data_IF_075827099357
#
_entry.id   IF_075827099357
#
_cell.length_a   1.000
_cell.length_b   1.000
_cell.length_c   1.000
_cell.angle_alpha   90.00
_cell.angle_beta   90.00
_cell.angle_gamma   90.00
#
_symmetry.space_group_name_H-M   'P 1'
#
loop_
_entity.id
_entity.type
_entity.pdbx_description
1 polymer ?
#
# COMPACT_ATOMS: atom_id res chain seq x y z
N UNK A 1 22.75 20.65 -5.99
CA UNK A 1 22.79 19.80 -7.15
C UNK A 1 23.39 20.52 -8.55
N UNK A 2 24.38 20.18 -9.03
CA UNK A 2 24.93 21.33 -9.97
C UNK A 2 24.06 21.51 -11.05
N UNK A 3 23.20 20.54 -11.31
CA UNK A 3 22.37 21.11 -12.53
C UNK A 3 22.41 20.23 -13.76
N UNK A 4 23.88 19.54 -13.96
CA UNK A 4 24.77 18.93 -15.10
C UNK A 4 24.06 17.26 -14.59
N UNK A 5 23.28 16.86 -16.02
CA UNK A 5 23.17 15.03 -15.75
C UNK A 5 24.10 14.26 -15.34
N UNK A 6 24.26 13.70 -14.45
CA UNK A 6 25.46 12.52 -13.90
C UNK A 6 25.16 11.54 -14.93
N UNK A 7 26.22 11.68 -15.78
CA UNK A 7 26.91 9.91 -16.33
C UNK A 7 27.46 8.75 -15.18
N UNK A 8 26.73 8.06 -15.92
CA UNK A 8 27.11 7.10 -15.45
C UNK A 8 27.43 5.88 -16.71
N UNK A 9 27.98 4.59 -16.00
CA UNK A 9 28.53 3.61 -17.24
C UNK A 9 28.46 2.48 -16.47
N UNK A 10 27.81 1.58 -17.78
CA UNK A 10 27.37 -0.12 -17.33
C UNK A 10 28.28 -1.21 -18.17
N UNK A 11 28.67 -1.83 -17.49
CA UNK A 11 28.96 -3.22 -18.22
C UNK A 11 29.96 -2.88 -19.48
N UNK A 12 30.78 -2.19 -18.60
CA UNK A 12 32.14 -1.69 -18.92
C UNK A 12 32.22 -0.13 -18.88
N UNK A 13 32.22 0.30 -20.50
CA UNK A 13 31.93 1.37 -21.00
C UNK A 13 30.48 2.19 -22.08
N UNK A 14 30.00 1.03 -21.61
CA UNK A 14 27.69 1.71 -22.02
C UNK A 14 27.68 2.71 -21.53
N UNK A 15 27.91 3.94 -21.90
CA UNK A 15 26.89 4.88 -21.25
C UNK A 15 25.13 5.64 -20.78
N UNK A 16 24.74 5.81 -19.49
CA UNK A 16 23.64 5.65 -19.13
C UNK A 16 23.19 7.01 -18.35
N UNK A 17 22.23 7.48 -18.22
CA UNK A 17 21.73 8.33 -17.65
C UNK A 17 21.65 7.83 -16.08
N UNK A 18 22.58 8.66 -15.12
CA UNK A 18 22.76 8.44 -13.77
C UNK A 18 21.53 8.79 -12.81
N UNK A 19 20.67 9.39 -13.62
CA UNK A 19 19.34 9.62 -12.91
C UNK A 19 18.26 8.40 -13.20
N UNK A 20 18.79 7.62 -14.42
CA UNK A 20 18.06 6.18 -14.27
C UNK A 20 18.82 5.19 -13.80
N UNK A 21 19.46 5.08 -13.33
CA UNK A 21 19.91 4.65 -12.57
C UNK A 21 21.16 4.85 -11.11
N UNK A 22 20.17 4.64 -10.15
CA UNK A 22 20.27 5.47 -8.99
C UNK A 22 20.86 4.43 -7.60
N UNK A 23 21.60 5.01 -6.83
CA UNK A 23 22.59 3.54 -6.10
C UNK A 23 20.97 2.92 -5.00
N UNK A 24 19.97 4.02 -4.93
CA UNK A 24 18.71 3.22 -4.17
C UNK A 24 17.69 2.32 -4.86
N UNK A 25 18.00 2.20 -6.09
CA UNK A 25 17.82 0.98 -6.85
C UNK A 25 18.14 -0.64 -6.95
N UNK A 26 19.50 -0.18 -6.04
CA UNK A 26 19.86 -1.73 -6.06
C UNK A 26 19.93 -1.86 -4.43
N UNK A 27 20.82 -0.94 -3.84
CA UNK A 27 21.28 -0.82 -2.13
C UNK A 27 20.07 -0.09 -1.63
N UNK A 28 19.07 0.18 -2.29
CA UNK A 28 17.68 0.12 -1.30
C UNK A 28 17.81 1.61 -0.69
N UNK A 29 16.64 2.31 -0.09
CA UNK A 29 16.79 4.02 0.06
C UNK A 29 17.26 3.33 1.78
N UNK A 30 16.93 2.16 2.51
CA UNK A 30 17.97 2.24 3.67
C UNK A 30 19.32 1.66 3.64
N UNK A 31 19.73 1.50 2.10
CA UNK A 31 21.43 1.07 2.16
C UNK A 31 21.93 -0.25 2.67
N UNK A 32 20.81 -1.27 3.00
CA UNK A 32 20.70 -2.50 3.72
C UNK A 32 21.27 -3.45 2.50
N UNK A 33 21.30 -2.87 1.10
CA UNK A 33 20.98 -3.70 -0.09
C UNK A 33 20.23 -4.58 -0.04
N UNK A 34 20.44 -5.42 -0.94
CA UNK A 34 19.55 -6.27 -1.45
C UNK A 34 19.55 -7.92 -2.16
N UNK A 35 18.90 -9.01 -2.07
CA UNK A 35 19.37 -10.12 -3.33
C UNK A 35 18.47 -10.00 -4.22
N UNK A 36 18.71 -10.02 -5.54
CA UNK A 36 18.06 -10.34 -7.19
C UNK A 36 18.51 -11.20 -7.64
N UNK A 37 18.00 -12.33 -7.55
CA UNK A 37 18.36 -13.39 -8.01
C UNK A 37 19.84 -13.93 -8.03
N UNK A 38 20.60 -14.04 -8.45
CA UNK A 38 21.90 -14.18 -8.37
C UNK A 38 22.98 -13.23 -8.12
N UNK A 39 22.46 -11.67 -8.10
CA UNK A 39 23.10 -10.31 -7.99
C UNK A 39 22.52 -10.22 -6.56
N UNK A 40 23.67 -9.90 -5.70
CA UNK A 40 23.92 -9.71 -4.80
C UNK A 40 24.13 -7.90 -4.28
N UNK A 41 23.74 -7.55 -3.89
CA UNK A 41 24.41 -5.65 -3.60
C UNK A 41 24.45 -5.48 -2.21
N UNK A 42 25.55 -5.31 -1.43
CA UNK A 42 26.04 -5.09 -0.57
C UNK A 42 25.74 -4.01 0.20
N UNK A 43 25.38 -3.72 1.59
CA UNK A 43 25.04 -2.27 2.51
C UNK A 43 26.40 -1.65 2.27
N UNK A 44 25.72 -0.83 2.18
CA UNK A 44 26.26 0.86 1.94
C UNK A 44 26.39 1.85 2.77
N UNK A 45 25.63 1.47 3.98
CA UNK A 45 25.76 2.13 5.47
C UNK A 45 27.29 2.49 6.13
N UNK A 46 27.19 3.80 6.43
CA UNK A 46 28.47 4.38 6.39
C UNK A 46 29.46 3.18 7.82
N UNK A 47 28.56 3.15 8.98
CA UNK A 47 29.37 2.05 9.96
C UNK A 47 29.67 0.74 9.32
N UNK A 48 28.83 0.28 8.24
CA UNK A 48 29.25 -0.83 7.47
C UNK A 48 30.41 -0.71 6.65
N UNK A 49 30.41 0.05 5.63
CA UNK A 49 31.50 0.32 4.63
C UNK A 49 32.97 0.78 5.15
N UNK A 50 32.84 1.81 6.46
CA UNK A 50 33.98 2.17 7.13
C UNK A 50 34.59 1.14 8.21
N UNK A 51 34.10 -0.10 8.69
CA UNK A 51 34.66 -1.24 9.09
C UNK A 51 35.00 -2.36 7.79
N UNK A 52 36.34 -3.26 8.54
CA UNK A 52 36.55 -4.51 7.39
C UNK A 52 35.56 -5.44 7.91
N UNK A 53 35.10 -5.93 6.06
CA UNK A 53 34.32 -6.76 5.51
C UNK A 53 35.50 -8.10 6.21
N UNK A 54 34.95 -9.24 7.64
CA UNK A 54 35.67 -10.38 8.07
C UNK A 54 35.25 -11.77 7.12
N UNK A 55 35.38 -12.52 6.76
CA UNK A 55 34.83 -13.38 6.55
C UNK A 55 33.71 -14.33 7.74
N UNK A 56 32.90 -14.90 7.10
CA UNK A 56 31.62 -15.63 7.66
C UNK A 56 31.99 -16.36 8.46
N UNK A 57 32.46 -16.67 10.14
CA UNK A 57 32.13 -17.84 10.57
C UNK A 57 31.07 -18.13 11.15
N UNK A 58 30.82 -19.32 10.76
CA UNK A 58 29.21 -19.94 11.12
C UNK A 58 29.44 -19.96 12.55
N UNK A 59 28.61 -20.31 13.83
CA UNK A 59 28.44 -19.98 14.99
C UNK A 59 29.12 -18.42 15.73
N UNK A 60 29.59 -17.61 15.28
CA UNK A 60 29.88 -16.76 15.80
C UNK A 60 29.08 -15.54 16.37
N UNK A 61 29.03 -14.97 17.60
CA UNK A 61 28.02 -14.46 18.23
C UNK A 61 27.65 -12.92 17.45
N UNK A 62 28.72 -12.69 16.52
CA UNK A 62 28.34 -11.23 15.59
C UNK A 62 27.74 -11.83 14.42
N UNK A 63 26.42 -11.65 14.71
CA UNK A 63 25.82 -12.05 13.01
C UNK A 63 25.02 -10.46 12.88
N UNK A 64 26.23 -10.06 11.43
CA UNK A 64 25.56 -8.89 10.95
C UNK A 64 24.20 -9.11 10.60
N UNK A 65 23.12 -7.90 10.51
CA UNK A 65 21.83 -7.63 10.17
C UNK A 65 21.56 -8.17 8.46
N UNK A 66 22.56 -8.24 7.86
CA UNK A 66 22.92 -8.62 6.44
C UNK A 66 23.54 -10.00 5.97
N UNK A 67 23.19 -10.89 7.41
CA UNK A 67 24.36 -11.77 7.52
C UNK A 67 24.14 -13.24 6.56
N UNK A 68 22.81 -13.45 5.85
CA UNK A 68 22.54 -14.64 5.38
C UNK A 68 23.68 -14.20 3.81
N UNK A 69 23.65 -13.00 3.39
CA UNK A 69 24.96 -13.20 2.15
C UNK A 69 25.85 -12.45 2.19
N UNK A 70 26.11 -12.21 3.50
CA UNK A 70 27.93 -11.92 4.32
C UNK A 70 28.86 -13.26 3.79
N UNK A 71 28.01 -14.09 3.84
CA UNK A 71 28.80 -15.26 3.47
C UNK A 71 29.58 -15.52 1.96
N UNK A 72 28.91 -14.70 1.13
CA UNK A 72 28.69 -14.62 -0.27
C UNK A 72 29.80 -13.65 -1.02
N UNK A 73 29.85 -12.55 0.44
CA UNK A 73 30.46 -11.18 -0.09
C UNK A 73 32.06 -11.46 0.04
N UNK A 74 32.84 -10.92 -0.67
CA UNK A 74 34.36 -11.21 -0.71
C UNK A 74 34.84 -10.54 0.55
N UNK A 75 35.90 -10.93 1.57
CA UNK A 75 36.75 -10.03 2.44
C UNK A 75 37.38 -8.72 1.85
N UNK A 76 36.89 -7.52 2.80
CA UNK A 76 37.87 -6.30 2.45
C UNK A 76 38.52 -5.81 3.29
N UNK A 77 39.46 -4.87 3.61
CA UNK A 77 39.65 -3.63 4.75
C UNK A 77 38.27 -2.29 4.85
N UNK A 78 38.54 -1.99 5.86
CA UNK A 78 37.32 -0.75 6.23
C UNK A 78 37.56 0.33 4.88
N UNK A 79 36.78 1.17 3.66
CA UNK A 79 36.98 2.00 2.74
C UNK A 79 37.44 2.96 4.00
N UNK A 80 38.58 3.88 3.20
CA UNK A 80 38.38 4.91 3.31
C UNK A 80 37.66 6.10 2.76
N UNK A 81 37.93 7.43 2.46
CA UNK A 81 36.79 8.02 1.73
C UNK A 81 37.58 8.27 0.11
N UNK A 82 38.78 8.61 0.29
CA UNK A 82 39.51 7.97 -1.14
C UNK A 82 39.19 6.42 -1.81
N UNK A 83 39.57 5.83 -1.34
CA UNK A 83 39.47 4.54 -1.60
C UNK A 83 37.30 4.07 -1.58
N UNK A 84 36.55 5.05 -1.21
CA UNK A 84 35.22 4.57 -1.75
C UNK A 84 34.83 5.51 -2.99
N UNK A 85 35.86 6.57 -3.01
CA UNK A 85 35.34 7.57 -3.88
C UNK A 85 35.85 6.73 -5.35
N UNK A 86 37.02 6.14 -5.11
CA UNK A 86 38.17 5.00 -5.95
C UNK A 86 36.96 4.39 -6.91
N UNK A 87 35.80 3.46 -5.59
CA UNK A 87 35.66 2.48 -5.75
C UNK A 87 33.89 3.19 -6.95
N UNK A 88 33.73 4.00 -6.56
CA UNK A 88 32.36 4.77 -6.90
C UNK A 88 32.83 5.18 -8.53
N UNK A 89 33.82 5.57 -8.83
CA UNK A 89 34.39 5.71 -9.96
C UNK A 89 34.94 5.11 -10.84
N UNK A 90 35.67 4.21 -10.57
CA UNK A 90 36.36 3.18 -11.15
C UNK A 90 35.61 1.57 -11.20
N UNK A 91 35.09 1.29 -10.11
CA UNK A 91 34.53 0.26 -9.80
C UNK A 91 35.66 -1.34 -9.12
N UNK A 92 36.87 -0.47 -8.68
CA UNK A 92 37.80 -1.34 -8.01
C UNK A 92 37.62 -0.97 -6.58
N UNK A 93 37.44 -2.28 -6.06
CA UNK A 93 37.52 -2.25 -4.63
C UNK A 93 39.03 -2.55 -3.78
N UNK A 94 39.05 -1.90 -2.22
CA UNK A 94 40.97 -1.87 -1.73
C UNK A 94 41.39 -2.94 -2.01
N UNK A 95 41.02 -3.94 -2.08
CA UNK A 95 41.70 -4.93 -2.72
C UNK A 95 42.02 -5.31 -4.10
N UNK A 96 41.81 -4.10 -4.90
CA UNK A 96 41.83 -4.64 -6.43
C UNK A 96 41.01 -5.05 -7.38
N UNK A 97 39.74 -5.57 -6.53
CA UNK A 97 38.95 -6.30 -7.27
C UNK A 97 38.24 -5.61 -7.99
N UNK A 98 37.82 -6.24 -9.30
CA UNK A 98 36.53 -5.79 -9.43
C UNK A 98 35.18 -6.15 -9.25
N UNK A 99 34.37 -4.76 -9.04
CA UNK A 99 33.17 -5.23 -8.75
C UNK A 99 32.38 -5.65 -9.34
N UNK A 100 30.75 -6.41 -9.55
CA UNK A 100 30.05 -6.50 -10.42
C UNK A 100 29.81 -5.42 -11.46
N UNK A 101 29.58 -5.76 -12.82
CA UNK A 101 29.45 -4.47 -14.21
C UNK A 101 28.40 -4.32 -13.95
N UNK A 102 27.31 -4.69 -13.13
CA UNK A 102 26.17 -4.31 -13.03
C UNK A 102 26.21 -3.43 -12.08
N UNK A 103 27.06 -2.88 -11.29
CA UNK A 103 27.22 -1.70 -10.44
C UNK A 103 27.78 -0.62 -11.18
N UNK A 104 26.72 0.36 -11.60
CA UNK A 104 27.47 1.41 -12.70
C UNK A 104 29.01 2.20 -12.04
N UNK A 105 29.79 2.70 -12.38
CA UNK A 105 30.57 3.62 -12.18
C UNK A 105 29.98 5.18 -12.46
N UNK A 106 29.97 6.01 -11.72
CA UNK A 106 29.84 7.65 -11.91
C UNK A 106 30.56 8.04 -12.16
N UNK A 107 30.61 9.45 -13.11
CA UNK A 107 31.56 10.28 -13.68
C UNK A 107 30.75 11.70 -12.26
N UNK A 108 31.56 11.41 -10.83
CA UNK A 108 31.30 12.62 -9.94
C UNK A 108 32.15 13.22 -9.90
N UNK A 109 32.38 14.94 -9.80
CA UNK A 109 33.32 15.97 -9.18
C UNK A 109 33.42 15.73 -8.04
N UNK A 110 34.74 16.75 -7.28
CA UNK A 110 35.01 16.53 -5.88
C UNK A 110 33.72 16.51 -5.28
N UNK A 111 33.16 17.51 -5.86
CA UNK A 111 32.13 18.07 -4.71
C UNK A 111 30.89 17.05 -4.88
N UNK A 112 30.53 16.72 -5.69
CA UNK A 112 29.17 15.82 -5.94
C UNK A 112 29.94 13.95 -4.72
N UNK A 113 30.63 13.82 -5.41
CA UNK A 113 31.61 12.91 -4.59
C UNK A 113 31.58 13.20 -2.97
N UNK A 114 31.96 13.89 -2.43
CA UNK A 114 31.88 14.49 -1.30
C UNK A 114 30.69 14.36 -0.31
N UNK A 115 29.17 14.96 -1.41
CA UNK A 115 28.20 14.93 -0.41
C UNK A 115 27.68 13.48 -0.70
N UNK A 116 27.94 12.87 -1.68
CA UNK A 116 27.69 10.89 -1.99
C UNK A 116 28.37 10.56 -0.35
N UNK A 117 29.42 10.35 -0.21
CA UNK A 117 30.47 9.84 0.85
C UNK A 117 29.58 10.83 2.43
N UNK A 118 29.85 11.87 2.70
CA UNK A 118 29.00 12.17 3.49
C UNK A 118 26.97 11.27 3.70
N UNK A 119 26.16 11.36 2.92
CA UNK A 119 25.88 11.15 2.78
C UNK A 119 25.21 9.42 2.94
N UNK A 120 25.98 8.92 2.51
CA UNK A 120 26.79 7.22 2.92
C UNK A 120 26.79 7.56 4.18
N UNK A 121 27.19 8.15 4.62
CA UNK A 121 27.87 8.14 6.55
C UNK A 121 26.89 8.46 7.13
N UNK A 122 25.78 9.23 6.74
CA UNK A 122 24.66 9.36 7.79
C UNK A 122 23.86 8.34 7.21
N UNK A 123 23.66 7.23 6.43
CA UNK A 123 23.18 6.10 6.39
C UNK A 123 23.56 5.48 7.61
N UNK A 124 21.60 5.27 8.64
CA UNK A 124 22.16 4.42 9.92
C UNK A 124 22.10 2.80 9.78
N UNK A 125 22.98 2.40 10.58
CA UNK A 125 22.89 1.01 10.69
C UNK A 125 21.99 -0.02 11.75
N UNK A 126 21.56 1.21 12.30
CA UNK A 126 20.71 0.57 13.74
C UNK A 126 19.62 0.34 13.43
N UNK A 127 18.90 -0.97 14.12
CA UNK A 127 18.09 -1.72 13.39
C UNK A 127 16.70 -0.62 13.31
N UNK A 128 15.35 -0.50 12.69
CA UNK A 128 14.60 0.02 12.50
C UNK A 128 13.60 -0.44 13.72
N UNK A 129 12.73 1.20 14.05
CA UNK A 129 12.01 0.77 15.44
C UNK A 129 11.33 -0.59 14.75
N UNK A 130 11.27 -1.09 16.63
CA UNK A 130 10.18 -2.38 16.64
C UNK A 130 10.94 -3.62 16.20
N UNK A 131 12.22 -3.38 15.81
CA UNK A 131 12.63 -4.74 15.28
C UNK A 131 14.15 -4.83 16.49
N UNK A 132 13.92 -6.37 17.00
CA UNK A 132 15.06 -6.44 17.83
C UNK A 132 15.95 -7.77 17.14
N UNK A 133 17.05 -8.06 17.85
CA UNK A 133 17.44 -9.47 17.45
C UNK A 133 16.55 -10.89 17.36
N UNK A 134 15.71 -10.72 17.99
CA UNK A 134 14.57 -11.61 17.95
C UNK A 134 13.24 -11.69 17.69
N UNK A 135 12.94 -10.43 17.27
CA UNK A 135 11.68 -10.47 16.97
C UNK A 135 11.23 -8.66 16.29
N UNK A 136 10.47 -8.84 15.50
CA UNK A 136 9.98 -7.35 14.53
C UNK A 136 8.39 -7.43 15.23
N UNK A 137 8.21 -6.40 16.01
CA UNK A 137 6.76 -6.05 16.10
C UNK A 137 5.84 -5.03 15.22
N UNK A 138 4.59 -5.91 14.87
CA UNK A 138 4.19 -5.17 14.47
C UNK A 138 2.55 -4.53 15.30
N UNK A 139 2.37 -3.56 14.52
CA UNK A 139 0.85 -2.90 15.32
C UNK A 139 -0.27 -2.73 14.11
N UNK A 140 -1.71 -2.98 14.45
CA UNK A 140 -2.89 -2.59 13.77
C UNK A 140 -3.60 -1.54 14.14
N UNK A 141 -4.47 -0.86 13.64
CA UNK A 141 -4.97 0.14 14.11
C UNK A 141 -6.40 0.04 13.67
N UNK A 142 -7.04 -0.28 15.03
CA UNK A 142 -8.41 0.21 14.70
C UNK A 142 -9.29 1.48 15.44
N UNK A 143 -10.31 2.32 14.63
CA UNK A 143 -11.18 2.73 15.27
C UNK A 143 -12.11 2.12 15.96
N UNK A 144 -12.29 3.13 17.15
CA UNK A 144 -13.63 2.44 18.51
C UNK A 144 -14.81 2.97 17.28
N UNK A 145 -15.94 1.83 17.77
CA UNK A 145 -17.15 2.28 16.83
C UNK A 145 -17.49 1.33 15.40
N UNK A 146 -16.11 0.74 14.99
CA UNK A 146 -15.86 -0.39 13.57
C UNK A 146 -16.67 -1.68 13.61
N UNK A 147 -17.79 -2.00 12.92
CA UNK A 147 -18.47 -3.41 13.25
C UNK A 147 -17.09 -4.24 13.50
N UNK A 148 -17.53 -4.78 14.67
CA UNK A 148 -16.75 -6.13 15.25
C UNK A 148 -16.40 -7.22 14.36
N UNK A 149 -17.46 -7.03 13.02
CA UNK A 149 -17.46 -8.37 12.24
C UNK A 149 -16.30 -8.28 11.18
N UNK A 150 -16.43 -6.79 10.90
CA UNK A 150 -15.36 -6.16 10.13
C UNK A 150 -13.86 -6.41 10.23
N UNK A 151 -13.85 -6.09 12.15
CA UNK A 151 -12.28 -5.92 12.48
C UNK A 151 -12.21 -7.25 12.90
N UNK A 152 -13.09 -8.55 13.07
CA UNK A 152 -12.24 -9.93 13.36
C UNK A 152 -12.13 -10.30 11.74
N UNK A 153 -12.81 -9.84 10.92
CA UNK A 153 -12.30 -10.71 9.26
C UNK A 153 -11.15 -10.10 8.90
N UNK A 154 -10.77 -8.72 9.62
CA UNK A 154 -9.29 -8.10 9.36
C UNK A 154 -8.45 -9.02 10.11
N UNK A 155 -8.40 -9.06 11.58
CA UNK A 155 -7.77 -9.27 12.25
C UNK A 155 -7.30 -11.16 12.13
N UNK A 156 -8.72 -11.92 11.83
CA UNK A 156 -8.15 -13.30 11.59
C UNK A 156 -7.04 -13.51 10.64
N UNK A 157 -6.62 -13.32 9.61
CA UNK A 157 -6.07 -13.65 8.52
C UNK A 157 -4.78 -13.38 9.07
N UNK A 158 -4.56 -11.77 9.80
CA UNK A 158 -2.92 -11.45 10.00
C UNK A 158 -2.65 -12.27 11.25
N UNK A 159 -3.44 -12.62 12.05
CA UNK A 159 -2.80 -13.27 13.43
C UNK A 159 -2.88 -14.48 13.00
N UNK A 160 -3.58 -15.65 11.92
CA UNK A 160 -3.12 -16.89 11.44
C UNK A 160 -1.67 -16.86 10.94
N UNK A 161 -1.40 -15.90 9.56
CA UNK A 161 -0.06 -15.57 9.32
C UNK A 161 0.75 -15.37 10.51
N UNK A 162 0.73 -14.61 11.14
CA UNK A 162 1.77 -14.27 12.61
C UNK A 162 1.92 -15.51 13.12
N UNK A 163 0.66 -16.17 13.45
CA UNK A 163 1.49 -17.50 14.62
C UNK A 163 2.08 -18.81 13.46
N UNK A 164 1.49 -19.07 12.06
CA UNK A 164 2.40 -19.69 11.10
C UNK A 164 3.57 -19.29 11.03
N UNK A 165 3.87 -18.32 10.92
CA UNK A 165 4.88 -17.73 11.04
C UNK A 165 6.76 -18.04 11.71
N UNK A 166 5.51 -18.09 13.16
CA UNK A 166 6.18 -17.92 14.47
C UNK A 166 6.13 -19.94 14.96
N UNK A 167 5.50 -20.39 14.51
CA UNK A 167 5.92 -21.71 14.21
C UNK A 167 6.18 -22.36 13.64
N UNK A 168 6.79 -21.67 12.07
CA UNK A 168 7.84 -22.10 11.51
C UNK A 168 9.52 -21.66 12.19
N UNK A 169 9.16 -20.69 12.68
CA UNK A 169 10.59 -20.62 13.25
C UNK A 169 11.02 -21.07 14.52
N UNK A 170 10.22 -21.57 15.27
CA UNK A 170 10.53 -22.47 16.47
C UNK A 170 10.32 -23.63 15.75
N UNK A 171 9.86 -24.26 15.14
CA UNK A 171 10.44 -25.22 14.12
C UNK A 171 11.62 -25.51 13.43
N UNK A 172 12.07 -24.20 12.95
CA UNK A 172 13.64 -24.71 12.47
C UNK A 172 14.32 -23.73 13.42
N UNK A 173 14.28 -23.36 14.66
CA UNK A 173 15.19 -23.47 16.11
C UNK A 173 15.34 -24.99 16.15
N UNK A 174 14.44 -25.69 16.74
CA UNK A 174 14.56 -27.68 17.21
C UNK A 174 14.90 -28.38 16.40
N UNK A 175 14.56 -28.27 14.69
CA UNK A 175 15.17 -28.96 13.96
C UNK A 175 15.76 -28.50 12.79
N UNK A 176 17.03 -28.63 12.79
CA UNK A 176 18.20 -28.26 11.88
C UNK A 176 17.46 -28.54 10.30
N UNK A 177 17.36 -29.81 10.14
CA UNK A 177 16.46 -30.11 8.43
C UNK A 177 15.22 -29.08 8.08
N UNK A 178 14.68 -28.83 8.93
CA UNK A 178 13.79 -28.06 8.39
C UNK A 178 14.01 -26.60 8.64
N UNK A 179 14.90 -25.98 9.40
CA UNK A 179 15.83 -24.64 9.15
C UNK A 179 16.45 -24.66 7.65
N UNK A 180 17.06 -25.85 7.32
CA UNK A 180 17.55 -25.82 5.89
C UNK A 180 16.66 -25.41 4.87
N UNK A 181 15.30 -26.09 5.13
CA UNK A 181 13.99 -26.27 3.83
C UNK A 181 13.48 -24.90 3.97
N UNK A 182 13.04 -24.16 5.00
CA UNK A 182 13.16 -22.77 5.23
C UNK A 182 13.73 -21.84 4.89
N UNK A 183 15.20 -21.77 5.40
CA UNK A 183 16.31 -21.21 5.04
C UNK A 183 16.53 -20.64 3.39
N UNK A 184 16.49 -22.39 2.13
CA UNK A 184 15.95 -21.33 0.95
C UNK A 184 14.97 -21.29 0.59
N UNK A 185 13.65 -20.92 1.01
CA UNK A 185 12.28 -20.07 0.98
C UNK A 185 12.36 -18.29 1.45
N UNK A 186 12.44 -18.52 3.29
CA UNK A 186 12.87 -17.29 3.64
C UNK A 186 13.89 -16.53 4.34
N UNK A 187 15.23 -16.73 3.91
CA UNK A 187 16.52 -16.38 4.51
C UNK A 187 16.03 -16.49 6.46
N UNK A 188 17.20 -15.33 6.56
CA UNK A 188 17.53 -15.49 8.19
C UNK A 188 16.28 -15.07 8.84
N UNK A 189 15.00 -13.96 8.53
CA UNK A 189 13.87 -13.74 8.54
C UNK A 189 13.14 -14.92 9.53
N UNK A 190 13.10 -15.96 9.34
CA UNK A 190 13.12 -17.40 9.55
C UNK A 190 13.16 -17.72 10.80
N UNK A 191 14.02 -17.34 11.65
CA UNK A 191 14.39 -17.20 13.10
C UNK A 191 13.10 -15.92 13.59
N UNK A 192 13.41 -14.70 13.20
CA UNK A 192 12.31 -13.70 14.03
C UNK A 192 11.70 -14.02 14.30
N UNK A 193 10.22 -13.98 15.66
CA UNK A 193 9.28 -13.84 15.92
C UNK A 193 8.59 -12.60 15.33
N UNK A 194 7.02 -12.49 14.98
CA UNK A 194 6.59 -11.64 14.98
C UNK A 194 5.05 -11.03 15.41
N UNK A 195 5.35 -10.01 16.46
CA UNK A 195 4.61 -9.86 17.01
C UNK A 195 3.43 -8.76 16.28
N UNK A 196 2.04 -8.78 16.87
CA UNK A 196 0.75 -7.92 16.33
C UNK A 196 0.16 -7.18 17.52
N UNK A 197 0.44 -5.78 18.03
CA UNK A 197 -0.09 -4.94 18.60
C UNK A 197 -1.70 -4.58 18.17
N UNK A 198 -2.26 -4.39 19.39
CA UNK A 198 -4.13 -3.80 18.46
C UNK A 198 -4.12 -2.08 19.56
N UNK A 199 -3.84 -1.39 18.51
CA UNK A 199 -3.74 0.25 18.70
C UNK A 199 -5.53 0.64 18.81
N UNK A 200 -6.41 0.61 19.40
CA UNK A 200 -7.59 1.07 19.77
C UNK A 200 -7.84 2.64 19.94
N UNK A 201 -8.06 3.23 18.78
CA UNK A 201 -8.15 4.90 19.00
C UNK A 201 -9.68 5.04 18.91
N UNK A 202 -9.94 6.28 19.74
CA UNK A 202 -11.34 6.41 20.45
C UNK A 202 -11.38 7.77 20.14
N UNK A 203 -13.00 8.36 20.36
CA UNK A 203 -13.51 9.62 20.05
C UNK A 203 -13.11 10.36 18.55
N UNK A 204 -12.93 11.80 18.60
CA UNK A 204 -12.92 13.03 17.37
C UNK A 204 -11.54 12.73 16.65
N UNK A 205 -11.19 12.12 15.53
CA UNK A 205 -10.14 12.16 14.94
C UNK A 205 -8.57 13.12 15.14
N UNK A 206 -9.44 14.84 15.78
CA UNK A 206 -8.17 15.04 15.97
C UNK A 206 -7.87 14.74 17.34
N UNK A 207 -7.80 13.82 17.82
CA UNK A 207 -7.66 13.58 19.34
C UNK A 207 -6.51 12.02 19.14
N UNK A 208 -6.75 11.59 18.02
CA UNK A 208 -5.98 10.22 17.76
C UNK A 208 -4.07 10.04 16.97
N UNK A 209 -4.44 11.40 17.11
CA UNK A 209 -2.56 11.85 16.60
C UNK A 209 -1.84 11.59 18.54
N UNK A 210 -2.68 11.98 19.23
CA UNK A 210 -1.25 11.92 20.79
C UNK A 210 -1.65 10.90 21.14
N UNK A 211 -3.41 9.66 21.04
CA UNK A 211 -3.14 8.36 21.02
C UNK A 211 -2.12 7.31 20.58
N UNK A 212 -1.94 7.67 19.09
CA UNK A 212 -0.98 6.75 18.09
C UNK A 212 0.38 7.18 18.92
N UNK A 213 0.96 8.11 19.23
CA UNK A 213 2.18 8.95 19.69
C UNK A 213 2.20 7.82 21.32
N UNK A 214 1.83 8.12 21.75
CA UNK A 214 1.46 7.08 23.36
C UNK A 214 1.92 5.67 23.12
N UNK A 215 1.35 5.08 22.12
CA UNK A 215 0.81 3.81 21.63
C UNK A 215 2.40 3.68 21.38
N UNK A 216 3.20 4.67 20.29
CA UNK A 216 4.38 4.21 19.94
C UNK A 216 5.41 4.38 20.42
N UNK A 217 5.67 5.63 21.34
CA UNK A 217 6.45 5.74 22.67
C UNK A 217 6.10 4.33 23.23
N UNK A 218 5.65 4.23 23.80
CA UNK A 218 5.22 3.06 24.84
C UNK A 218 6.34 1.34 24.55
N UNK A 219 5.74 1.13 22.82
CA UNK A 219 6.52 -0.12 21.88
C UNK A 219 6.05 0.49 20.89
N UNK A 220 7.23 0.89 20.30
CA UNK A 220 7.51 1.35 19.26
C UNK A 220 7.48 0.04 17.82
N UNK A 221 6.63 0.29 17.15
CA UNK A 221 6.73 -0.79 15.83
C UNK A 221 7.38 -0.82 14.46
N UNK A 222 7.89 -1.85 13.60
CA UNK A 222 9.04 -1.49 12.74
C UNK A 222 7.22 -1.28 11.32
N UNK A 223 5.97 -1.60 11.44
CA UNK A 223 5.06 -1.33 10.63
C UNK A 223 3.88 -1.64 11.12
N UNK A 224 2.73 -1.04 10.51
CA UNK A 224 1.02 -0.85 10.86
C UNK A 224 0.74 -1.97 9.71
N UNK A 225 0.18 -3.03 10.14
CA UNK A 225 -0.46 -4.23 8.78
C UNK A 225 -2.09 -3.75 8.88
N UNK A 226 -2.94 -3.94 7.94
CA UNK A 226 -3.65 -3.41 7.99
C UNK A 226 -4.60 -2.07 8.67
N UNK A 227 -5.35 -2.42 9.32
CA UNK A 227 -6.11 -0.90 10.55
C UNK A 227 -7.26 -1.05 9.67
N UNK A 228 -8.33 -0.15 10.37
CA UNK A 228 -9.85 -0.26 10.43
C UNK A 228 -10.32 0.82 10.52
N UNK A 229 -11.13 1.73 9.85
CA UNK A 229 -12.13 2.58 9.88
C UNK A 229 -13.21 3.17 8.18
N UNK A 230 -14.66 2.97 8.88
CA UNK A 230 -15.39 3.29 8.36
C UNK A 230 -15.53 4.82 8.46
N UNK A 231 -14.76 6.08 8.68
CA UNK A 231 -14.79 7.36 8.70
C UNK A 231 -13.36 7.54 8.36
N UNK A 232 -12.82 8.52 9.65
CA UNK A 232 -11.43 9.27 8.98
C UNK A 232 -10.42 8.38 9.34
N UNK A 233 -9.38 8.72 8.09
CA UNK A 233 -8.46 7.88 8.45
C UNK A 233 -6.90 8.64 8.16
N UNK A 234 -7.01 10.05 8.16
CA UNK A 234 -6.18 11.21 7.75
C UNK A 234 -5.03 10.67 8.68
N UNK A 235 -5.43 10.92 10.04
CA UNK A 235 -5.03 11.05 11.26
C UNK A 235 -4.13 10.14 11.60
N UNK A 236 -4.47 8.91 11.42
CA UNK A 236 -3.03 7.75 11.10
C UNK A 236 -2.20 7.92 9.44
N UNK A 237 -2.90 7.99 8.61
CA UNK A 237 -1.72 8.57 7.72
C UNK A 237 -0.75 8.75 7.72
N UNK A 238 -0.80 10.81 8.07
CA UNK A 238 -0.52 11.52 8.32
C UNK A 238 1.12 11.20 9.60
N UNK A 239 0.57 10.31 10.55
CA UNK A 239 1.32 9.88 11.34
C UNK A 239 2.12 9.08 10.71
N UNK A 240 1.73 8.11 10.04
CA UNK A 240 2.79 7.28 9.48
C UNK A 240 3.88 7.76 8.60
N UNK A 241 3.35 8.73 7.87
CA UNK A 241 3.88 9.68 7.18
C UNK A 241 5.15 10.23 7.32
N UNK A 242 4.86 10.83 8.97
CA UNK A 242 5.65 11.89 10.19
C UNK A 242 6.98 11.06 10.80
N UNK A 243 6.34 9.98 10.67
CA UNK A 243 6.83 9.09 11.82
C UNK A 243 8.19 7.73 10.64
N UNK A 244 7.67 7.72 9.62
CA UNK A 244 8.15 7.12 8.43
C UNK A 244 7.73 5.36 9.02
N UNK A 245 7.14 5.67 9.38
CA UNK A 245 6.34 3.96 9.52
C UNK A 245 5.43 3.51 8.53
N UNK A 246 6.28 2.17 7.89
CA UNK A 246 4.95 1.58 7.18
C UNK A 246 4.01 1.32 7.67
N UNK A 247 2.67 1.90 6.48
CA UNK A 247 1.22 1.43 6.96
C UNK A 247 0.73 0.38 5.60
N UNK A 248 0.35 -1.09 5.39
CA UNK A 248 0.64 -1.29 4.61
C UNK A 248 -1.26 -2.09 4.43
N UNK A 249 -1.45 -1.83 3.69
CA UNK A 249 -2.95 -1.95 3.23
C UNK A 249 -4.09 -1.97 4.56
N UNK A 250 -4.16 -0.90 4.62
CA UNK A 250 -5.35 -0.24 6.16
C UNK A 250 -7.12 -0.95 4.99
N UNK A 251 -8.08 -1.00 5.51
CA UNK A 251 -9.47 -1.44 5.52
C UNK A 251 -10.35 -0.27 5.88
N UNK A 252 -10.20 0.69 4.80
CA UNK A 252 -11.00 2.38 4.96
C UNK A 252 -11.65 2.96 3.62
N UNK A 253 -12.68 3.22 4.00
CA UNK A 253 -13.87 3.60 3.42
C UNK A 253 -13.29 5.41 2.13
N UNK A 254 -12.29 5.69 2.60
CA UNK A 254 -11.50 6.89 2.00
C UNK A 254 -10.57 7.05 2.83
N UNK A 255 -9.58 6.32 1.98
CA UNK A 255 -7.78 6.51 1.45
C UNK A 255 -7.77 7.59 1.62
N UNK A 256 -6.14 7.84 2.15
CA UNK A 256 -5.67 9.78 1.74
C UNK A 256 -4.54 9.42 0.69
N UNK A 257 -5.22 9.88 -0.72
CA UNK A 257 -4.78 9.58 -2.54
C UNK A 257 -3.89 10.92 -2.29
N UNK A 258 -2.43 11.08 -2.19
CA UNK A 258 -1.28 11.77 -2.63
C UNK A 258 -0.19 11.37 -3.43
N UNK A 259 0.63 12.32 -4.15
CA UNK A 259 1.55 12.04 -4.80
C UNK A 259 2.64 11.96 -4.35
N UNK A 260 2.81 12.31 -3.25
CA UNK A 260 3.82 12.50 -2.22
C UNK A 260 4.31 11.74 -1.22
N UNK A 261 3.19 11.16 -0.84
CA UNK A 261 3.12 10.22 0.34
C UNK A 261 3.53 8.99 0.15
N UNK A 262 4.39 8.51 0.99
CA UNK A 262 5.19 7.11 1.18
C UNK A 262 4.90 5.95 1.55
N UNK A 263 4.67 6.17 3.13
CA UNK A 263 4.76 5.12 4.19
C UNK A 263 3.56 4.73 4.24
N UNK A 264 2.38 5.14 3.45
CA UNK A 264 1.03 3.96 3.24
C UNK A 264 0.84 3.33 2.39
N UNK A 265 0.20 2.25 1.70
CA UNK A 265 0.19 1.61 0.96
C UNK A 265 -1.33 1.06 0.92
N UNK A 266 -2.05 1.34 -0.17
CA UNK A 266 -3.71 1.27 0.10
C UNK A 266 -3.90 0.25 -1.09
N UNK A 267 -4.55 -0.82 -0.86
CA UNK A 267 -5.36 -1.69 -1.57
C UNK A 267 -6.14 -1.59 -2.71
N UNK A 268 -7.09 -0.23 -2.63
CA UNK A 268 -7.99 0.50 -3.20
C UNK A 268 -8.00 2.12 -2.85
N UNK A 269 -8.96 2.57 -3.80
CA UNK A 269 -9.02 4.10 -3.71
C UNK A 269 -10.52 4.10 -3.06
N UNK A 270 -10.84 3.04 -1.84
CA UNK A 270 -11.96 3.05 -1.78
C UNK A 270 -13.29 3.12 -1.97
N UNK A 271 -13.97 3.97 -1.48
CA UNK A 271 -15.70 4.15 -1.76
C UNK A 271 -15.73 4.70 -3.43
N UNK A 272 -14.65 5.91 -3.28
CA UNK A 272 -14.27 6.56 -4.69
C UNK A 272 -13.87 5.72 -5.92
N UNK A 273 -13.38 4.52 -5.84
CA UNK A 273 -13.47 3.48 -6.79
C UNK A 273 -14.30 2.90 -7.00
N UNK A 274 -14.99 2.76 -6.39
CA UNK A 274 -16.84 1.55 -6.90
C UNK A 274 -17.27 2.95 -7.90
N UNK A 275 -17.10 3.82 -7.76
CA UNK A 275 -17.76 5.06 -8.06
C UNK A 275 -16.92 5.15 -10.02
N UNK A 276 -16.05 5.23 -9.80
CA UNK A 276 -14.72 5.20 -10.89
C UNK A 276 -14.89 3.42 -11.34
N UNK A 277 -15.55 2.31 -10.79
CA UNK A 277 -15.76 1.25 -11.98
C UNK A 277 -16.80 1.34 -12.11
N UNK A 278 -17.76 1.68 -11.69
CA UNK A 278 -19.29 1.87 -12.05
C UNK A 278 -19.52 2.20 -13.51
N UNK A 279 -18.17 3.54 -13.25
CA UNK A 279 -18.39 4.17 -14.71
C UNK A 279 -17.62 3.55 -15.99
N UNK A 280 -16.87 3.22 -15.80
CA UNK A 280 -16.04 2.22 -16.73
C UNK A 280 -17.02 0.95 -17.16
N UNK A 281 -17.67 0.06 -16.37
CA UNK A 281 -18.64 -0.96 -16.65
C UNK A 281 -19.72 -0.49 -17.36
N UNK A 282 -20.26 0.69 -17.18
CA UNK A 282 -21.94 1.40 -18.12
C UNK A 282 -20.96 1.57 -19.26
N UNK A 283 -19.54 2.32 -19.42
CA UNK A 283 -19.25 2.53 -20.90
C UNK A 283 -18.92 1.31 -21.77
N UNK A 284 -18.62 0.26 -21.03
CA UNK A 284 -18.50 -0.79 -21.74
C UNK A 284 -20.03 -1.44 -22.27
N UNK A 285 -21.05 -0.77 -21.77
CA UNK A 285 -22.03 -1.32 -22.58
C UNK A 285 -22.98 -0.32 -23.12
N UNK A 286 -22.04 0.66 -23.86
CA UNK A 286 -22.36 1.92 -24.49
C UNK A 286 -23.94 1.50 -25.49
N UNK A 287 -24.03 0.42 -26.13
CA UNK A 287 -24.68 0.08 -27.04
C UNK A 287 -26.49 0.23 -26.09
N UNK A 288 -26.18 -0.04 -24.78
CA UNK A 288 -27.80 0.03 -24.26
C UNK A 288 -27.95 1.36 -24.58
N UNK A 289 -26.97 2.72 -24.35
CA UNK A 289 -28.11 3.60 -24.45
C UNK A 289 -28.40 4.36 -25.25
N UNK A 290 -27.87 3.77 -26.79
CA UNK A 290 -29.16 4.55 -27.40
C UNK A 290 -29.59 6.03 -27.14
N UNK A 291 -28.58 7.05 -26.78
CA UNK A 291 -28.57 8.26 -26.81
C UNK A 291 -29.60 9.00 -25.52
N UNK A 292 -29.71 7.78 -24.98
CA UNK A 292 -30.97 8.15 -23.34
C UNK A 292 -29.94 8.28 -22.41
N UNK A 293 -30.00 8.92 -21.13
CA UNK A 293 -29.47 9.53 -20.32
C UNK A 293 -29.05 8.29 -19.26
N UNK A 294 -27.60 8.26 -18.04
CA UNK A 294 -27.40 7.81 -16.95
C UNK A 294 -28.32 8.83 -16.08
N UNK A 295 -29.05 7.85 -15.12
CA UNK A 295 -29.56 8.53 -14.00
C UNK A 295 -28.89 8.06 -12.92
N UNK A 296 -28.25 9.44 -11.73
CA UNK A 296 -27.28 9.03 -10.86
C UNK A 296 -28.07 9.67 -9.74
N UNK A 297 -28.48 8.71 -8.73
CA UNK A 297 -29.17 9.08 -7.59
C UNK A 297 -28.31 8.70 -6.29
N UNK A 298 -28.30 9.95 -5.84
CA UNK A 298 -27.30 10.28 -4.43
C UNK A 298 -27.03 10.30 -3.20
N UNK A 299 -26.92 9.49 -2.03
CA UNK A 299 -27.30 10.35 -0.47
C UNK A 299 -26.56 11.63 -0.82
N UNK A 300 -27.52 12.53 0.24
CA UNK A 300 -26.69 13.92 0.73
C UNK A 300 -25.54 13.57 1.95
N UNK A 301 -24.63 12.28 1.84
CA UNK A 301 -23.97 11.64 3.07
C UNK A 301 -22.37 11.98 2.15
N UNK A 302 -21.43 11.87 3.12
CA UNK A 302 -20.15 11.90 2.53
C UNK A 302 -19.78 10.66 1.71
N UNK A 303 -20.15 9.27 1.81
CA UNK A 303 -20.25 8.34 0.81
C UNK A 303 -21.45 8.20 -0.35
N UNK A 304 -22.34 8.88 -0.09
CA UNK A 304 -22.93 9.13 -1.34
C UNK A 304 -22.41 10.03 -2.21
N UNK A 305 -21.99 11.06 -1.76
CA UNK A 305 -21.04 12.42 -2.37
C UNK A 305 -19.73 11.73 -2.97
N UNK A 306 -19.44 10.83 -2.64
CA UNK A 306 -17.89 10.09 -2.89
C UNK A 306 -18.17 9.22 -4.48
N UNK A 307 -19.21 8.53 -4.01
CA UNK A 307 -19.66 7.67 -4.78
C UNK A 307 -20.00 8.58 -6.26
N UNK A 308 -20.75 9.38 -6.24
CA UNK A 308 -21.60 10.06 -7.31
C UNK A 308 -20.18 10.99 -7.65
N UNK A 309 -19.40 11.60 -7.14
CA UNK A 309 -17.74 12.14 -7.60
C UNK A 309 -16.99 11.08 -8.38
N UNK A 310 -16.66 10.08 -8.05
CA UNK A 310 -15.68 8.89 -8.56
C UNK A 310 -16.44 8.67 -9.93
N UNK A 311 -18.02 8.21 -9.52
CA UNK A 311 -18.62 7.47 -11.08
C UNK A 311 -18.54 8.54 -12.25
N UNK A 312 -18.69 10.30 -12.00
CA UNK A 312 -19.16 11.58 -12.83
C UNK A 312 -17.72 11.41 -13.24
N UNK A 313 -16.82 11.68 -12.65
CA UNK A 313 -15.40 12.12 -13.23
C UNK A 313 -14.96 11.37 -13.97
N UNK A 314 -14.95 9.72 -13.58
CA UNK A 314 -14.70 8.46 -14.33
C UNK A 314 -15.77 8.68 -15.82
N UNK A 315 -16.83 8.84 -15.58
CA UNK A 315 -17.56 8.76 -16.91
C UNK A 315 -17.65 9.94 -17.97
N UNK A 316 -16.89 11.24 -17.08
CA UNK A 316 -16.33 12.57 -17.78
C UNK A 316 -15.30 11.98 -18.42
N UNK A 317 -14.46 11.11 -17.94
CA UNK A 317 -12.62 10.75 -18.52
C UNK A 317 -12.88 9.45 -19.75
N UNK A 318 -13.65 8.74 -19.65
CA UNK A 318 -13.99 7.85 -20.69
C UNK A 318 -14.84 8.61 -21.83
N UNK A 319 -15.56 9.59 -21.92
CA UNK A 319 -16.09 10.04 -22.84
C UNK A 319 -17.78 9.87 -22.92
N UNK A 320 -18.30 9.67 -21.61
CA UNK A 320 -19.50 8.94 -21.34
C UNK A 320 -20.43 10.00 -21.68
N UNK A 321 -21.31 9.83 -21.88
CA UNK A 321 -23.03 10.65 -22.44
C UNK A 321 -23.35 11.35 -21.20
N UNK A 322 -24.69 12.02 -22.00
CA UNK A 322 -25.37 12.73 -20.36
C UNK A 322 -25.97 11.90 -19.73
N UNK A 323 -25.33 12.79 -18.04
CA UNK A 323 -26.12 12.41 -16.77
C UNK A 323 -27.14 13.05 -16.14
N UNK A 324 -28.04 12.80 -15.67
CA UNK A 324 -29.19 13.37 -14.79
C UNK A 324 -28.62 12.58 -13.25
N UNK A 325 -28.32 14.20 -12.71
CA UNK A 325 -27.57 13.52 -11.16
C UNK A 325 -29.25 14.19 -10.25
N UNK A 326 -29.40 13.58 -9.41
CA UNK A 326 -30.85 13.64 -8.21
C UNK A 326 -29.83 13.64 -7.04
N UNK A 327 -29.72 14.46 -6.19
CA UNK A 327 -29.28 14.44 -4.26
C UNK A 327 -30.45 14.28 -4.12
N UNK A 328 -30.15 12.99 -3.07
CA UNK A 328 -31.27 13.23 -1.85
C UNK A 328 -31.04 13.52 -0.24
N UNK A 329 -31.61 14.92 -0.17
CA UNK A 329 -31.27 14.69 1.24
C UNK A 329 -31.01 13.54 1.86
N UNK A 330 -30.12 14.07 3.60
CA UNK A 330 -29.79 13.03 4.00
C UNK A 330 -30.64 12.71 5.29
N UNK A 331 -32.02 12.97 5.57
CA UNK A 331 -33.01 12.69 5.98
C UNK A 331 -34.77 12.41 4.84
N UNK A 332 -34.26 12.49 3.79
CA UNK A 332 -35.28 12.14 2.94
C UNK A 332 -35.75 10.60 2.49
N UNK A 333 -36.52 9.99 2.86
CA UNK A 333 -36.50 8.47 2.66
C UNK A 333 -37.32 8.19 1.06
N UNK A 334 -36.02 7.68 0.06
CA UNK A 334 -36.49 7.54 -1.16
C UNK A 334 -37.69 6.28 -1.52
N UNK A 335 -38.65 7.17 -2.07
CA UNK A 335 -40.20 6.39 -1.98
C UNK A 335 -40.06 5.71 -3.69
N UNK A 336 -40.71 4.40 -3.92
CA UNK A 336 -41.28 3.88 -5.33
C UNK A 336 -42.05 5.32 -6.16
N UNK A 337 -42.80 5.71 -5.21
CA UNK A 337 -43.52 7.07 -6.17
C UNK A 337 -42.64 7.91 -6.55
N UNK A 338 -41.83 8.19 -5.87
CA UNK A 338 -41.00 9.01 -6.17
C UNK A 338 -39.78 8.76 -7.54
N UNK A 339 -38.92 7.49 -7.35
CA UNK A 339 -38.03 7.15 -8.27
C UNK A 339 -38.77 6.99 -9.83
N UNK A 340 -40.08 5.96 -9.66
CA UNK A 340 -40.44 5.71 -10.86
C UNK A 340 -40.93 7.51 -11.75
N UNK A 341 -41.56 8.04 -10.67
CA UNK A 341 -41.75 9.85 -11.32
C UNK A 341 -40.62 9.70 -12.00
N UNK A 342 -39.12 9.85 -11.51
CA UNK A 342 -37.59 9.98 -12.18
C UNK A 342 -37.91 9.21 -13.42
N UNK A 343 -37.91 8.27 -13.51
CA UNK A 343 -37.41 7.21 -14.76
C UNK A 343 -38.74 7.58 -15.56
N UNK A 344 -39.75 7.67 -15.35
CA UNK A 344 -40.67 8.09 -16.59
C UNK A 344 -40.58 9.57 -16.64
N UNK A 345 -39.91 10.23 -16.27
CA UNK A 345 -39.43 11.86 -16.89
C UNK A 345 -38.33 11.68 -17.32
N UNK A 346 -37.40 11.03 -17.09
CA UNK A 346 -36.13 11.18 -17.24
C UNK A 346 -35.72 9.98 -18.79
N UNK A 347 -36.59 9.01 -18.66
CA UNK A 347 -36.58 7.75 -19.58
C UNK A 347 -34.99 7.21 -19.45
N UNK A 348 -34.39 6.94 -18.20
CA UNK A 348 -32.93 6.67 -18.51
C UNK A 348 -32.16 5.22 -19.21
N UNK A 349 -31.50 5.17 -18.98
CA UNK A 349 -31.02 3.94 -19.83
C UNK A 349 -30.36 3.00 -19.10
N UNK A 350 -29.63 3.70 -18.38
CA UNK A 350 -29.35 3.20 -16.59
C UNK A 350 -28.99 3.99 -15.15
N UNK A 351 -29.74 3.51 -14.41
CA UNK A 351 -29.85 3.89 -13.01
C UNK A 351 -28.93 3.29 -12.18
N UNK A 352 -27.95 4.33 -11.90
CA UNK A 352 -26.83 4.56 -10.44
C UNK A 352 -27.32 4.76 -9.22
N UNK A 353 -27.33 4.29 -8.34
CA UNK A 353 -27.74 4.66 -6.97
C UNK A 353 -26.98 4.13 -5.70
N UNK A 354 -26.80 5.22 -5.55
CA UNK A 354 -25.67 5.54 -4.28
C UNK A 354 -26.33 6.40 -2.94
N UNK A 355 -26.88 5.21 -2.40
CA UNK A 355 -27.67 5.36 -0.99
C UNK A 355 -27.75 3.69 -0.23
N UNK A 356 -27.84 3.42 0.93
CA UNK A 356 -28.06 2.86 1.74
C UNK A 356 -29.76 1.77 1.82
N UNK A 357 -29.21 0.65 2.13
CA UNK A 357 -30.28 -0.51 2.20
C UNK A 357 -32.10 -0.11 2.33
N UNK A 358 -31.63 1.41 3.18
CA UNK A 358 -33.71 1.89 3.46
C UNK A 358 -34.03 2.42 1.96
N UNK A 359 -33.14 1.95 1.11
CA UNK A 359 -33.84 2.88 -0.72
C UNK A 359 -33.99 1.39 -1.34
N UNK A 360 -33.59 -0.32 -1.08
CA UNK A 360 -34.18 -1.11 -1.85
C UNK A 360 -35.11 -0.92 -1.87
N UNK A 361 -36.19 -1.06 -0.88
CA UNK A 361 -38.06 -0.91 -0.97
C UNK A 361 -38.43 0.00 -2.33
N UNK A 362 -37.96 1.31 -2.39
CA UNK A 362 -37.93 1.91 -3.11
C UNK A 362 -38.31 1.53 -4.85
N UNK A 363 -37.11 0.31 -4.84
CA UNK A 363 -36.50 -0.41 -6.45
C UNK A 363 -38.27 -1.48 -6.70
N UNK A 364 -38.91 -1.54 -5.69
CA UNK A 364 -39.96 -3.05 -6.13
C UNK A 364 -41.06 -2.03 -7.15
N UNK A 365 -41.10 -3.18 -7.90
CA UNK A 365 -42.10 -3.04 -9.04
C UNK A 365 -41.15 -2.04 -9.96
N UNK A 366 -39.67 -2.26 -10.29
CA UNK A 366 -39.18 -1.14 -11.10
C UNK A 366 -39.08 -2.22 -12.59
N UNK A 367 -38.89 -3.44 -12.38
CA UNK A 367 -39.21 -4.72 -13.10
C UNK A 367 -40.50 -4.41 -14.37
N UNK A 368 -41.28 -4.11 -13.70
CA UNK A 368 -42.71 -4.28 -14.83
C UNK A 368 -42.86 -2.87 -15.38
N UNK A 369 -41.99 -1.85 -15.35
CA UNK A 369 -41.73 -0.34 -15.74
C UNK A 369 -41.62 -0.29 -17.03
N UNK A 370 -42.66 0.03 -17.79
CA UNK A 370 -42.49 0.27 -19.64
C UNK A 370 -40.74 0.93 -19.79
N UNK A 371 -40.72 1.96 -18.92
CA UNK A 371 -39.54 3.14 -19.32
C UNK A 371 -38.48 2.35 -17.73
N UNK A 372 -38.64 1.24 -18.03
CA UNK A 372 -37.21 0.88 -16.65
C UNK A 372 -35.68 0.83 -17.57
N UNK A 373 -35.16 1.39 -16.44
CA UNK A 373 -33.28 1.20 -17.11
C UNK A 373 -33.06 -0.39 -17.44
N UNK A 374 -31.85 -0.37 -17.88
CA UNK A 374 -31.37 -1.88 -18.31
C UNK A 374 -30.59 -2.35 -17.54
N UNK A 375 -30.43 -1.68 -16.51
CA UNK A 375 -30.02 -2.25 -15.09
C UNK A 375 -29.79 -0.93 -14.12
N UNK A 376 -29.19 -1.69 -12.85
CA UNK A 376 -29.43 -0.61 -11.65
C UNK A 376 -27.94 -0.95 -11.19
N UNK A 377 -26.77 0.13 -10.87
CA UNK A 377 -25.78 -0.23 -10.10
C UNK A 377 -26.19 0.38 -8.69
N UNK A 378 -25.67 -0.32 -7.75
CA UNK A 378 -25.76 -0.11 -6.50
C UNK A 378 -24.02 -0.19 -5.77
N UNK A 379 -23.90 0.61 -4.99
CA UNK A 379 -22.30 0.31 -4.28
C UNK A 379 -22.89 -0.76 -2.79
N UNK A 380 -21.86 -2.10 -3.00
CA UNK A 380 -21.63 -2.86 -2.15
C UNK A 380 -21.38 -2.50 -0.49
N UNK A 381 -20.54 -1.59 -0.76
CA UNK A 381 -20.35 -0.98 0.67
C UNK A 381 -21.11 -0.49 1.06
N UNK A 382 -22.03 0.40 0.22
CA UNK A 382 -23.56 1.16 1.17
C UNK A 382 -24.36 0.74 1.25
N UNK A 383 -24.63 -0.93 0.74
CA UNK A 383 -25.52 -1.89 0.90
C UNK A 383 -25.66 -2.68 2.00
N UNK A 384 -24.03 -2.84 2.26
CA UNK A 384 -23.22 -3.82 3.28
C UNK A 384 -24.25 -5.34 3.56
N UNK A 385 -24.49 -5.67 4.67
CA UNK A 385 -25.34 -7.08 5.04
C UNK A 385 -26.31 -7.05 4.33
N UNK A 386 -27.51 -5.49 3.47
CA UNK A 386 -28.69 -6.01 3.07
C UNK A 386 -28.30 -6.36 1.29
N UNK A 387 -27.38 -6.57 0.99
CA UNK A 387 -26.83 -7.44 -0.12
C UNK A 387 -27.53 -8.60 -0.02
N UNK A 388 -28.22 -9.56 0.84
CA UNK A 388 -28.26 -10.77 1.15
C UNK A 388 -29.83 -10.62 0.78
N UNK A 389 -30.80 -9.30 1.04
CA UNK A 389 -32.26 -9.32 1.36
C UNK A 389 -32.70 -8.62 0.34
N UNK A 390 -31.70 -8.11 -0.85
CA UNK A 390 -32.24 -8.30 -2.38
C UNK A 390 -33.44 -9.00 -2.81
N UNK A 391 -34.31 -8.69 -3.32
CA UNK A 391 -35.61 -8.95 -3.60
C UNK A 391 -35.13 -9.81 -5.01
N UNK A 392 -36.00 -11.13 -5.24
CA UNK A 392 -35.70 -11.81 -6.23
C UNK A 392 -35.65 -11.44 -8.07
N UNK A 393 -36.87 -10.11 -7.89
CA UNK A 393 -37.48 -9.68 -8.68
C UNK A 393 -36.35 -8.25 -9.39
N UNK A 394 -35.35 -7.87 -8.50
CA UNK A 394 -34.30 -7.02 -8.64
C UNK A 394 -33.30 -7.89 -9.41
N UNK A 395 -32.81 -8.82 -9.10
CA UNK A 395 -31.48 -9.59 -9.22
C UNK A 395 -31.12 -9.91 -10.75
N UNK A 396 -32.03 -9.42 -11.52
CA UNK A 396 -31.80 -9.51 -12.94
C UNK A 396 -31.35 -8.23 -13.78
N UNK A 397 -31.58 -7.05 -12.22
CA UNK A 397 -31.45 -5.55 -13.01
C UNK A 397 -30.46 -5.10 -12.06
N UNK A 398 -30.29 -5.59 -10.75
CA UNK A 398 -29.21 -5.57 -9.95
C UNK A 398 -28.02 -5.91 -10.27
N UNK A 399 -26.94 -4.79 -10.34
CA UNK A 399 -25.37 -5.07 -9.97
C UNK A 399 -24.54 -3.95 -9.15
N UNK A 400 -23.89 -4.94 -8.68
CA UNK A 400 -23.04 -4.25 -7.52
C UNK A 400 -21.49 -4.26 -8.09
N UNK A 401 -21.04 -2.86 -7.45
CA UNK A 401 -19.57 -2.54 -7.32
C UNK A 401 -18.81 -3.07 -6.17
N UNK A 402 -17.89 -2.96 -5.98
CA UNK A 402 -16.47 -3.07 -5.03
C UNK A 402 -15.56 -2.51 -5.39
N UNK A 403 -14.70 -1.72 -4.31
CA UNK A 403 -13.47 -1.12 -4.44
C UNK A 403 -12.32 -1.88 -4.74
N UNK A 404 -12.69 -3.02 -5.22
CA UNK A 404 -11.41 -3.84 -5.33
C UNK A 404 -11.78 -5.09 -6.67
#
# INVERSE_FOLDING_TARGET
PSGTPIKAYVSGDVPVDGTSFTCVSCHLRSGLGSIEGEVITPPTNGRILYQPRRPFIPGSEFVPSYSNYAKYLPERPAYTDDSLAALILTGIDPTSRSVLKVMPRYDLGEKDMAIMISYLKSLSDQPPPGVTKDEIRFATVIVEGTDPVAVQSMLAPLQFSIDRKNSLATAAVKNHRVARMGYNMLGDLSALKFSLSRWTIKGAPATWRTQLEEYYRKEPVFALLGGISEGEWEPVHRFCEEKKIPNLFPVVDYPVLSDTDWYTLYFSRGVRQEGEAAARYLYGMAELFKGRPVLQLYRASRKGQTLATGFKESWKAVGGGAITEVRLPANEKLTAKKLLKLINQKKPAALVLWDDAASLPALSGLAAQKNRPGLVLASGTYLGKALWTVPEELRALLYLTYPY
#
